data_IF_101956261677
#
_entry.id   IF_101956261677
#
_cell.length_a   1.000
_cell.length_b   1.000
_cell.length_c   1.000
_cell.angle_alpha   90.00
_cell.angle_beta   90.00
_cell.angle_gamma   90.00
#
_symmetry.space_group_name_H-M   'P 1'
#
loop_
_entity.id
_entity.type
_entity.pdbx_description
1 polymer ?
#
# COMPACT_ATOMS: atom_id res chain seq x y z
N UNK A 1 -30.64 -50.87 76.71
CA UNK A 1 -30.16 -50.05 76.08
C UNK A 1 -29.36 -49.79 74.70
N UNK A 2 -29.95 -49.58 73.70
CA UNK A 2 -28.97 -50.20 72.78
C UNK A 2 -28.93 -48.92 71.73
N UNK A 3 -27.03 -48.33 71.64
CA UNK A 3 -26.64 -47.67 71.15
C UNK A 3 -26.26 -47.96 69.45
N UNK A 4 -26.85 -46.75 69.08
CA UNK A 4 -26.71 -47.00 67.28
C UNK A 4 -25.66 -46.50 66.87
N UNK A 5 -24.38 -46.52 66.48
CA UNK A 5 -23.40 -45.91 65.78
C UNK A 5 -23.76 -45.30 64.34
N UNK A 6 -23.89 -44.21 64.42
CA UNK A 6 -23.76 -43.67 62.41
C UNK A 6 -22.92 -43.90 62.32
N UNK A 7 -21.86 -44.79 61.02
CA UNK A 7 -21.01 -44.01 60.15
C UNK A 7 -21.21 -43.41 58.97
N UNK A 8 -20.37 -41.92 59.09
CA UNK A 8 -20.92 -41.26 57.90
C UNK A 8 -19.61 -41.95 57.09
N UNK A 9 -20.24 -42.17 56.02
CA UNK A 9 -19.16 -42.56 54.78
C UNK A 9 -19.63 -41.33 53.65
N UNK A 10 -18.29 -40.33 53.73
CA UNK A 10 -18.03 -39.04 53.15
C UNK A 10 -17.34 -39.62 51.76
N UNK A 11 -18.11 -39.70 50.74
CA UNK A 11 -17.37 -39.83 49.62
C UNK A 11 -16.86 -38.74 48.63
N UNK A 12 -15.65 -39.04 48.85
CA UNK A 12 -14.67 -37.63 48.21
C UNK A 12 -15.19 -37.61 46.54
N UNK A 13 -15.91 -37.24 45.79
CA UNK A 13 -16.35 -37.06 44.48
C UNK A 13 -14.66 -35.86 43.87
N UNK A 14 -13.74 -36.50 43.63
CA UNK A 14 -12.15 -35.76 42.72
C UNK A 14 -13.22 -35.06 41.53
N UNK A 15 -13.45 -34.16 41.12
CA UNK A 15 -14.13 -33.59 40.08
C UNK A 15 -12.46 -33.28 39.65
N UNK A 16 -11.92 -33.96 38.65
CA UNK A 16 -11.10 -33.66 37.93
C UNK A 16 -11.37 -32.52 36.77
N UNK A 17 -11.38 -31.42 37.08
CA UNK A 17 -11.34 -30.54 36.45
C UNK A 17 -10.49 -30.29 35.26
N UNK A 18 -10.69 -30.96 33.93
CA UNK A 18 -9.69 -30.93 32.82
C UNK A 18 -9.97 -29.59 32.66
N UNK A 19 -9.29 -28.92 33.23
CA UNK A 19 -9.03 -27.24 32.13
C UNK A 19 -8.89 -27.50 30.96
N UNK A 20 -9.30 -27.88 29.95
CA UNK A 20 -9.33 -27.58 28.61
C UNK A 20 -8.80 -25.65 28.56
N UNK A 21 -7.07 -25.91 28.53
CA UNK A 21 -6.65 -24.63 27.94
C UNK A 21 -6.83 -24.43 26.68
N UNK A 22 -8.18 -23.84 26.50
CA UNK A 22 -8.85 -23.43 25.15
C UNK A 22 -7.57 -22.10 24.41
N UNK A 23 -6.49 -23.03 23.68
CA UNK A 23 -5.82 -21.64 22.69
C UNK A 23 -6.80 -21.01 22.23
N UNK A 24 -6.96 -19.84 22.82
CA UNK A 24 -8.24 -19.24 22.07
C UNK A 24 -7.36 -18.59 20.90
N UNK A 25 -8.17 -18.99 19.44
CA UNK A 25 -6.88 -18.38 18.54
C UNK A 25 -7.46 -17.25 18.49
N UNK A 26 -7.08 -16.26 18.85
CA UNK A 26 -7.14 -15.03 18.69
C UNK A 26 -7.76 -14.87 16.95
N UNK A 27 -8.74 -14.17 16.88
CA UNK A 27 -9.35 -13.75 15.57
C UNK A 27 -8.49 -13.17 14.92
N UNK A 28 -7.75 -13.20 13.61
CA UNK A 28 -6.90 -12.57 12.59
C UNK A 28 -7.65 -11.53 12.37
N UNK A 29 -7.21 -10.17 12.03
CA UNK A 29 -7.74 -8.78 11.99
C UNK A 29 -8.19 -8.97 9.94
N UNK A 30 -9.03 -8.42 10.05
CA UNK A 30 -9.26 -8.08 8.60
C UNK A 30 -9.03 -6.41 8.44
N UNK A 31 -8.09 -6.01 7.42
CA UNK A 31 -8.35 -4.82 6.84
C UNK A 31 -8.13 -4.52 5.09
N UNK A 32 -8.79 -3.40 5.20
CA UNK A 32 -8.85 -3.18 3.36
C UNK A 32 -7.77 -1.76 2.98
N UNK A 33 -7.16 -2.08 2.50
CA UNK A 33 -5.74 -0.85 2.16
C UNK A 33 -5.88 -0.90 0.33
N UNK A 34 -5.86 0.40 0.46
CA UNK A 34 -6.12 0.67 -1.39
C UNK A 34 -4.66 1.81 -1.58
N UNK A 35 -4.24 1.38 -2.66
CA UNK A 35 -2.76 2.08 -3.15
C UNK A 35 -3.44 2.88 -4.32
N UNK A 36 -3.43 4.03 -4.86
CA UNK A 36 -3.60 4.84 -5.55
C UNK A 36 -2.49 5.83 -6.02
N UNK A 37 -1.99 6.01 -7.27
CA UNK A 37 -1.55 7.26 -7.64
C UNK A 37 -2.26 8.41 -8.34
N UNK A 38 -2.10 9.29 -7.38
CA UNK A 38 -3.27 10.18 -7.45
C UNK A 38 -2.61 11.55 -8.59
N UNK A 39 -1.88 11.24 -9.41
CA UNK A 39 -1.73 12.07 -10.38
C UNK A 39 -0.78 13.42 -9.76
N UNK A 40 0.23 13.62 -9.80
CA UNK A 40 0.99 15.11 -9.25
C UNK A 40 -0.05 15.69 -8.47
N UNK A 41 -0.47 15.46 -7.36
CA UNK A 41 -1.02 15.73 -6.75
C UNK A 41 -0.50 17.20 -5.62
N UNK A 42 -0.23 18.53 -6.23
CA UNK A 42 0.03 19.63 -5.56
C UNK A 42 -0.70 20.36 -4.73
N UNK A 43 -0.34 21.22 -3.93
CA UNK A 43 -1.39 21.95 -2.77
C UNK A 43 -1.04 23.35 -3.76
N UNK A 44 -1.89 24.94 -3.10
CA UNK A 44 -1.89 25.91 -4.34
C UNK A 44 -0.72 27.19 -3.94
N UNK A 45 0.19 26.12 -3.11
CA UNK A 45 1.91 27.03 -2.47
C UNK A 45 2.58 26.76 -3.46
N UNK A 46 3.37 27.31 -3.98
CA UNK A 46 4.53 27.45 -4.80
C UNK A 46 5.82 27.42 -4.19
N UNK A 47 6.05 26.46 -4.31
CA UNK A 47 7.76 26.13 -2.92
C UNK A 47 8.92 25.71 -4.02
N UNK A 48 8.68 25.77 -5.69
CA UNK A 48 9.94 26.12 -6.50
C UNK A 48 10.11 24.40 -7.38
N UNK A 49 9.45 23.43 -6.87
CA UNK A 49 9.82 21.67 -7.16
C UNK A 49 8.98 21.87 -7.91
N UNK A 50 7.58 22.41 -8.05
CA UNK A 50 6.13 21.73 -8.92
C UNK A 50 6.79 21.39 -10.05
N UNK A 51 5.91 20.58 -11.03
CA UNK A 51 5.75 20.23 -12.05
C UNK A 51 5.03 22.37 -13.30
N UNK A 52 6.09 22.59 -14.19
CA UNK A 52 5.54 23.85 -15.04
C UNK A 52 4.03 24.08 -14.92
N UNK A 53 3.34 22.79 -15.50
CA UNK A 53 1.65 23.40 -15.53
C UNK A 53 1.12 24.14 -13.73
N UNK A 54 1.66 23.38 -12.63
CA UNK A 54 1.03 23.55 -11.60
C UNK A 54 1.83 25.06 -10.85
N UNK A 55 2.79 25.53 -11.47
CA UNK A 55 3.80 27.25 -11.44
C UNK A 55 2.84 27.97 -12.03
N UNK A 56 1.89 27.95 -13.16
CA UNK A 56 1.56 28.80 -13.44
C UNK A 56 -0.40 28.82 -12.80
N UNK A 57 0.07 30.18 -12.28
CA UNK A 57 -1.15 30.48 -11.46
C UNK A 57 -2.82 30.88 -12.39
N UNK A 58 -2.29 30.90 -13.55
CA UNK A 58 -3.78 31.12 -14.52
C UNK A 58 -4.34 29.69 -14.36
N UNK A 59 -3.97 28.58 -14.66
CA UNK A 59 -4.04 27.32 -14.40
C UNK A 59 -4.22 26.46 -13.35
N UNK A 60 -3.15 26.77 -12.33
CA UNK A 60 -3.24 26.20 -11.40
C UNK A 60 -3.51 27.64 -9.76
N UNK A 61 -4.40 27.45 -8.93
CA UNK A 61 -4.37 27.94 -8.25
C UNK A 61 -5.70 27.58 -6.75
N UNK A 62 -6.19 28.24 -5.72
CA UNK A 62 -6.06 27.98 -4.65
C UNK A 62 -7.67 26.96 -5.10
N UNK A 63 -8.29 27.77 -5.74
CA UNK A 63 -10.13 27.16 -5.96
C UNK A 63 -9.99 26.05 -6.64
N UNK A 64 -8.73 25.54 -7.89
CA UNK A 64 -8.96 24.13 -8.63
C UNK A 64 -8.19 23.23 -7.14
N UNK A 65 -7.51 23.65 -6.44
CA UNK A 65 -6.97 22.78 -5.59
C UNK A 65 -8.53 22.21 -4.54
N UNK A 66 -8.85 23.29 -4.21
CA UNK A 66 -10.05 22.97 -2.91
C UNK A 66 -11.08 21.78 -3.91
N UNK A 67 -11.00 22.47 -5.30
CA UNK A 67 -12.03 21.34 -6.13
C UNK A 67 -11.43 20.27 -6.15
N UNK A 68 -10.07 19.87 -6.40
CA UNK A 68 -9.53 18.58 -6.51
C UNK A 68 -9.82 17.68 -5.23
N UNK A 69 -9.18 18.29 -4.37
CA UNK A 69 -9.26 18.15 -2.64
C UNK A 69 -10.46 17.41 -2.63
N UNK A 70 -11.56 18.21 -2.61
CA UNK A 70 -13.21 17.73 -2.53
C UNK A 70 -12.98 16.25 -3.84
N UNK A 71 -12.92 16.12 -4.42
CA UNK A 71 -12.99 15.15 -5.21
C UNK A 71 -12.16 14.03 -4.91
N UNK A 72 -10.90 14.00 -4.55
CA UNK A 72 -9.92 13.65 -4.14
C UNK A 72 -10.56 12.07 -3.12
N UNK A 73 -10.83 13.04 -1.52
CA UNK A 73 -11.89 12.92 -0.69
C UNK A 73 -13.10 12.68 -0.97
N UNK A 74 -14.03 12.90 -1.84
CA UNK A 74 -15.10 12.07 -2.29
C UNK A 74 -14.99 10.89 -2.81
N UNK A 75 -13.52 9.95 -3.73
CA UNK A 75 -13.40 8.52 -3.98
C UNK A 75 -12.98 8.39 -2.81
N UNK A 76 -12.26 8.76 -2.08
CA UNK A 76 -11.63 8.02 -0.22
C UNK A 76 -12.30 7.58 0.38
N UNK A 77 -13.74 8.57 0.31
CA UNK A 77 -15.00 7.99 1.07
C UNK A 77 -15.92 7.45 0.99
N UNK A 78 -15.94 7.31 -0.38
CA UNK A 78 -16.33 5.91 -1.15
C UNK A 78 -16.09 4.69 -1.26
N UNK A 79 -14.76 5.06 -0.66
CA UNK A 79 -14.29 3.37 -0.58
C UNK A 79 -13.98 2.98 0.07
N UNK A 80 -13.63 3.57 1.35
CA UNK A 80 -13.97 3.17 2.34
C UNK A 80 -12.69 2.41 3.82
N UNK A 81 -11.65 2.40 2.74
CA UNK A 81 -10.69 1.80 3.09
C UNK A 81 -9.78 2.34 4.06
N UNK A 82 -9.69 0.97 5.26
CA UNK A 82 -8.89 1.54 6.89
C UNK A 82 -7.86 2.14 6.37
N UNK A 83 -6.64 1.86 4.90
CA UNK A 83 -5.61 2.08 4.78
C UNK A 83 -5.25 2.77 3.56
N UNK A 84 -5.24 3.76 3.04
CA UNK A 84 -4.58 4.52 1.97
C UNK A 84 -2.93 4.40 1.82
N UNK A 85 -2.94 4.21 0.77
CA UNK A 85 -1.23 4.07 0.33
C UNK A 85 -1.33 5.04 -1.13
N UNK A 86 -0.77 6.43 -0.70
CA UNK A 86 -0.98 7.11 -1.63
C UNK A 86 0.77 7.55 -2.23
N UNK A 87 0.71 7.34 -3.66
CA UNK A 87 1.59 8.35 -4.25
C UNK A 87 1.77 9.48 -5.40
N UNK A 88 2.37 10.08 -5.92
CA UNK A 88 2.66 11.65 -6.10
C UNK A 88 1.47 12.88 -5.21
N UNK A 89 1.71 12.63 -4.11
CA UNK A 89 1.82 13.87 -2.98
C UNK A 89 2.64 14.77 -3.14
N UNK A 90 2.08 15.97 -2.81
CA UNK A 90 3.41 17.20 -2.91
C UNK A 90 4.00 17.16 -1.10
N UNK A 91 3.44 17.23 -0.53
CA UNK A 91 3.72 17.48 0.84
C UNK A 91 3.07 17.18 1.94
N UNK A 92 3.32 16.98 3.30
CA UNK A 92 2.85 16.77 4.15
C UNK A 92 1.51 17.27 4.50
N UNK A 93 1.41 18.93 4.07
CA UNK A 93 0.11 19.56 4.06
C UNK A 93 -0.82 19.15 3.77
N UNK A 94 -0.72 18.71 2.06
CA UNK A 94 -1.44 18.02 1.01
C UNK A 94 -2.23 16.92 2.47
N UNK A 95 -1.04 15.51 2.81
CA UNK A 95 -2.20 15.06 3.76
C UNK A 95 -3.17 15.80 4.85
N UNK A 96 -2.72 16.27 5.78
CA UNK A 96 -3.34 17.32 6.92
C UNK A 96 -4.55 17.84 5.83
N UNK A 97 -4.74 18.08 4.90
CA UNK A 97 -5.95 19.01 4.13
C UNK A 97 -6.57 17.99 3.97
N UNK A 98 -6.53 16.41 3.75
CA UNK A 98 -6.77 15.43 3.19
C UNK A 98 -7.82 15.02 4.53
N UNK A 99 -7.03 14.79 5.55
CA UNK A 99 -7.36 14.23 6.85
C UNK A 99 -8.94 15.16 7.28
N UNK A 100 -8.42 16.76 7.52
CA UNK A 100 -9.38 17.55 7.40
C UNK A 100 -10.68 17.57 6.49
N UNK A 101 -10.69 17.39 5.56
CA UNK A 101 -11.80 17.21 5.07
C UNK A 101 -12.36 15.79 4.99
N UNK A 102 -11.64 14.79 5.32
CA UNK A 102 -12.48 13.06 5.44
C UNK A 102 -13.03 13.22 6.37
N UNK A 103 -12.23 13.90 7.94
CA UNK A 103 -12.67 14.14 9.11
C UNK A 103 -14.19 14.82 9.22
N UNK A 104 -14.39 15.88 8.55
CA UNK A 104 -15.47 16.77 8.36
C UNK A 104 -15.45 17.97 9.82
N UNK A 105 -16.80 17.51 10.47
CA UNK A 105 -17.21 17.69 11.95
C UNK A 105 -16.94 16.55 12.76
N UNK A 106 -16.42 15.33 12.26
CA UNK A 106 -16.54 14.39 12.81
C UNK A 106 -15.20 14.04 13.18
N UNK A 107 -14.08 14.60 13.45
CA UNK A 107 -12.97 14.43 13.33
C UNK A 107 -12.65 13.30 14.82
N UNK A 108 -13.38 13.70 15.60
CA UNK A 108 -12.99 12.56 16.91
C UNK A 108 -13.75 11.04 17.03
N UNK A 109 -14.39 10.84 15.54
CA UNK A 109 -14.74 9.54 15.27
C UNK A 109 -13.86 8.55 14.88
N UNK A 110 -14.06 7.27 15.46
CA UNK A 110 -13.01 6.40 15.67
C UNK A 110 -12.45 5.79 14.47
N UNK A 111 -14.08 6.12 13.58
CA UNK A 111 -13.67 5.62 12.21
C UNK A 111 -12.86 6.38 10.85
N UNK A 112 -12.23 7.55 11.89
CA UNK A 112 -11.28 8.43 10.57
C UNK A 112 -9.86 7.52 10.43
N UNK A 113 -9.58 8.63 9.47
CA UNK A 113 -8.22 8.70 8.85
C UNK A 113 -7.87 9.50 9.58
N UNK A 114 -6.47 9.09 10.83
CA UNK A 114 -6.29 10.31 12.01
C UNK A 114 -4.63 9.61 12.01
N UNK A 115 -3.91 8.69 11.62
CA UNK A 115 -2.44 8.47 11.47
C UNK A 115 -2.08 8.72 9.73
N UNK A 116 -0.95 9.37 9.58
CA UNK A 116 -0.11 9.26 8.53
C UNK A 116 0.90 9.70 8.80
N UNK A 117 1.72 9.03 7.44
CA UNK A 117 2.99 9.08 6.98
C UNK A 117 3.67 9.38 6.03
N UNK A 118 4.36 10.27 5.58
CA UNK A 118 4.74 11.34 4.20
C UNK A 118 6.11 10.65 4.44
N UNK A 119 7.06 10.82 2.85
CA UNK A 119 8.38 10.54 2.47
C UNK A 119 8.38 11.26 0.82
N UNK A 120 9.24 12.19 1.01
CA UNK A 120 9.84 12.33 -0.15
C UNK A 120 10.88 12.97 0.28
N UNK A 121 11.93 12.25 -1.01
CA UNK A 121 13.97 12.69 -1.45
C UNK A 121 13.31 14.56 -1.48
N UNK A 122 14.47 14.94 -0.84
CA UNK A 122 14.79 16.19 -0.91
C UNK A 122 15.02 16.86 -2.51
N UNK A 123 14.71 18.23 -2.32
CA UNK A 123 14.86 18.77 -3.97
C UNK A 123 13.77 17.34 -5.39
N UNK A 124 12.41 17.00 -4.35
CA UNK A 124 11.83 15.89 -5.33
C UNK A 124 10.32 16.61 -5.57
N UNK A 125 9.72 16.79 -6.42
CA UNK A 125 8.68 17.59 -6.59
C UNK A 125 7.55 16.80 -6.01
N UNK A 126 7.28 15.41 -5.74
CA UNK A 126 6.38 14.37 -5.22
C UNK A 126 7.01 13.21 -4.64
N UNK A 127 6.36 12.53 -3.73
CA UNK A 127 6.45 11.62 -2.24
C UNK A 127 5.36 10.41 -2.63
N UNK A 128 5.51 9.56 -1.70
CA UNK A 128 4.48 8.33 -0.73
C UNK A 128 3.64 8.96 0.45
N UNK A 129 3.25 8.43 0.63
CA UNK A 129 2.18 9.09 1.49
C UNK A 129 1.27 7.84 2.20
N UNK A 130 1.05 7.44 3.37
CA UNK A 130 0.19 6.38 4.35
C UNK A 130 -0.87 6.87 4.87
N UNK A 131 -2.16 7.00 4.49
CA UNK A 131 -2.95 7.54 6.09
C UNK A 131 -3.82 6.48 6.06
N UNK A 132 -4.25 6.11 7.45
CA UNK A 132 -4.61 5.25 8.07
C UNK A 132 -5.71 5.63 9.30
N UNK A 133 -6.78 4.56 9.76
CA UNK A 133 -7.61 4.81 10.65
C UNK A 133 -7.10 4.10 11.52
N UNK A 134 -5.58 3.14 11.51
CA UNK A 134 -5.23 2.38 12.39
C UNK A 134 -4.20 2.95 12.76
N UNK A 135 -3.59 2.77 14.22
CA UNK A 135 -2.27 3.62 14.55
C UNK A 135 -1.10 3.16 13.61
N UNK A 136 0.08 3.99 13.17
CA UNK A 136 0.85 3.54 12.26
C UNK A 136 2.10 3.55 13.32
N UNK A 137 2.87 2.63 13.32
CA UNK A 137 4.07 2.42 14.39
C UNK A 137 5.17 2.28 13.17
N UNK A 138 6.48 2.03 13.65
CA UNK A 138 8.08 1.76 13.67
C UNK A 138 8.20 2.56 11.72
N UNK A 139 7.73 3.89 11.89
CA UNK A 139 7.56 4.33 10.32
C UNK A 139 9.17 4.59 10.02
N UNK A 140 9.44 3.88 8.99
CA UNK A 140 10.98 4.60 8.51
C UNK A 140 10.76 4.79 6.86
N UNK A 141 12.34 5.27 6.90
CA UNK A 141 12.23 5.44 4.88
C UNK A 141 13.38 5.03 4.49
N UNK A 142 12.84 4.26 3.57
CA UNK A 142 14.52 3.57 2.63
C UNK A 142 14.53 4.90 1.80
N UNK A 143 15.76 4.92 1.15
CA UNK A 143 16.38 5.23 0.12
C UNK A 143 17.10 4.55 -0.73
N UNK A 144 18.15 5.02 -1.82
CA UNK A 144 18.95 4.57 -2.52
C UNK A 144 20.70 5.73 -2.88
N UNK A 145 21.14 4.52 -2.62
CA UNK A 145 22.45 5.94 -3.30
C UNK A 145 23.41 4.94 -3.77
N UNK A 146 23.32 4.80 -5.04
CA UNK A 146 23.73 4.07 -5.51
C UNK A 146 24.81 4.54 -7.00
N UNK A 147 25.62 4.39 -7.22
CA UNK A 147 27.08 4.30 -8.07
C UNK A 147 26.54 2.79 -9.32
N UNK A 148 26.15 3.31 -10.85
CA UNK A 148 25.71 2.78 -11.74
C UNK A 148 26.93 3.29 -12.94
N UNK A 149 28.07 2.44 -12.89
CA UNK A 149 29.14 2.83 -13.60
C UNK A 149 29.49 4.62 -13.60
N UNK A 150 29.33 5.07 -14.91
CA UNK A 150 29.24 6.85 -15.14
C UNK A 150 27.65 6.98 -15.38
N UNK A 151 26.87 6.56 -14.67
CA UNK A 151 25.63 6.98 -14.75
C UNK A 151 25.18 7.93 -13.43
N UNK A 152 24.65 9.25 -13.57
CA UNK A 152 24.33 9.73 -12.37
C UNK A 152 22.27 9.11 -11.70
N UNK A 153 22.71 8.93 -10.46
CA UNK A 153 21.57 8.20 -10.26
C UNK A 153 20.34 9.63 -10.19
N UNK A 154 19.30 9.41 -10.79
CA UNK A 154 18.33 10.36 -11.00
C UNK A 154 17.76 10.17 -9.36
N UNK A 155 17.26 11.51 -9.02
CA UNK A 155 16.19 11.65 -7.58
C UNK A 155 14.93 10.39 -7.63
N UNK A 156 15.05 9.74 -6.79
CA UNK A 156 14.17 8.22 -6.40
C UNK A 156 13.45 8.62 -5.20
N UNK A 157 12.48 7.96 -5.58
CA UNK A 157 11.26 8.38 -4.27
C UNK A 157 11.85 7.22 -3.07
N UNK A 158 11.36 7.85 -2.08
CA UNK A 158 11.60 7.03 -0.60
C UNK A 158 10.31 6.22 -0.72
N UNK A 159 10.98 4.91 -0.41
CA UNK A 159 10.36 3.82 -0.35
C UNK A 159 9.83 4.11 1.94
N UNK A 160 8.80 4.06 2.25
CA UNK A 160 7.99 3.96 3.48
C UNK A 160 7.61 2.67 3.72
N UNK A 161 8.36 2.88 5.09
CA UNK A 161 7.90 1.13 5.80
C UNK A 161 7.24 1.40 7.02
N UNK A 162 6.11 1.31 7.38
CA UNK A 162 5.23 1.01 8.30
C UNK A 162 4.43 0.13 9.19
N UNK A 163 4.17 -0.08 10.33
CA UNK A 163 3.44 -1.12 10.77
C UNK A 163 2.27 -0.97 11.70
N UNK A 164 1.47 -1.65 11.54
CA UNK A 164 -0.01 -2.03 11.79
C UNK A 164 0.24 -2.74 13.17
N UNK A 165 -0.05 -2.95 14.06
CA UNK A 165 -0.24 -3.35 15.16
C UNK A 165 -1.54 -3.43 16.06
N UNK A 166 -2.12 -4.41 15.84
CA UNK A 166 -3.88 -5.12 16.36
C UNK A 166 -3.32 -6.41 17.33
N UNK A 167 -3.22 -5.91 18.45
CA UNK A 167 -3.62 -7.28 19.69
C UNK A 167 -2.01 -7.67 19.43
N UNK A 168 -1.31 -9.26 19.03
CA UNK A 168 -0.60 -9.28 19.00
C UNK A 168 0.00 -9.62 17.35
N UNK A 169 -0.38 -9.43 16.20
CA UNK A 169 -0.59 -9.46 15.11
C UNK A 169 -0.08 -8.05 14.11
N UNK A 170 1.10 -8.20 13.41
CA UNK A 170 1.85 -6.76 12.79
C UNK A 170 1.48 -7.42 11.76
N UNK A 171 0.98 -5.91 10.87
CA UNK A 171 0.99 -6.16 9.47
C UNK A 171 2.05 -4.95 9.20
N UNK A 172 3.20 -5.06 8.29
CA UNK A 172 4.37 -4.23 8.13
C UNK A 172 3.58 -4.07 6.16
N UNK A 173 3.49 -2.61 6.06
CA UNK A 173 3.53 -1.95 4.90
C UNK A 173 4.73 -1.44 4.32
N UNK A 174 5.20 -1.71 3.15
CA UNK A 174 6.21 -0.76 2.40
C UNK A 174 5.35 -0.05 1.13
N UNK A 175 5.40 1.09 1.47
CA UNK A 175 4.85 1.81 -0.02
C UNK A 175 5.83 2.33 -0.77
N UNK A 176 4.94 2.23 -2.25
CA UNK A 176 6.59 2.26 -3.32
C UNK A 176 5.83 3.40 -4.30
N UNK A 177 6.80 4.03 -4.79
CA UNK A 177 6.73 4.59 -6.11
C UNK A 177 8.12 4.50 -6.40
N UNK A 178 8.15 3.48 -7.65
CA UNK A 178 9.64 3.72 -8.05
C UNK A 178 9.54 4.24 -9.65
N UNK A 179 11.00 4.46 -10.31
CA UNK A 179 11.15 5.19 -11.17
C UNK A 179 10.42 5.25 -12.50
N UNK A 180 9.78 6.24 -12.94
CA UNK A 180 8.56 6.06 -14.00
C UNK A 180 9.22 5.53 -15.30
N UNK A 181 9.17 5.30 -16.21
CA UNK A 181 9.18 5.06 -17.94
C UNK A 181 9.17 6.24 -18.55
N UNK A 182 9.17 7.26 -18.15
CA UNK A 182 8.98 8.66 -18.76
C UNK A 182 10.21 8.69 -19.02
N UNK A 183 10.57 9.30 -21.06
CA UNK A 183 11.79 9.39 -21.36
C UNK A 183 12.40 8.17 -21.88
N UNK A 184 13.21 7.44 -21.56
CA UNK A 184 13.67 6.68 -21.87
C UNK A 184 13.71 5.03 -20.89
N UNK A 185 12.71 4.41 -21.38
CA UNK A 185 12.20 3.38 -20.68
C UNK A 185 13.66 2.42 -20.23
N UNK A 186 14.45 2.07 -21.15
CA UNK A 186 15.00 0.92 -21.41
C UNK A 186 16.34 1.90 -20.20
N UNK A 187 17.15 2.88 -20.28
CA UNK A 187 18.04 3.71 -19.22
C UNK A 187 16.96 4.06 -18.01
N UNK A 188 15.59 3.73 -17.98
CA UNK A 188 15.12 4.04 -16.29
C UNK A 188 14.79 2.73 -15.86
N UNK A 189 15.08 1.36 -16.68
CA UNK A 189 14.90 -0.41 -16.44
C UNK A 189 15.88 0.18 -15.02
N UNK A 190 17.04 0.20 -15.00
CA UNK A 190 18.08 0.02 -14.12
C UNK A 190 18.02 0.16 -13.09
N UNK A 191 17.33 1.49 -12.80
CA UNK A 191 16.68 2.21 -11.07
C UNK A 191 15.34 1.80 -10.83
N UNK A 192 15.17 0.36 -11.58
CA UNK A 192 13.39 0.28 -11.02
C UNK A 192 14.17 -1.04 -10.44
N UNK A 193 15.30 -1.78 -10.95
CA UNK A 193 15.85 -2.91 -11.29
C UNK A 193 16.89 -2.96 -9.56
N UNK A 194 17.05 -1.41 -9.29
CA UNK A 194 18.37 -1.23 -7.99
C UNK A 194 16.82 -1.35 -6.99
N UNK A 195 15.86 -0.94 -7.36
CA UNK A 195 14.37 -0.43 -6.45
C UNK A 195 13.77 -1.58 -5.87
N UNK A 196 13.64 -2.60 -7.20
CA UNK A 196 13.27 -3.71 -6.70
C UNK A 196 14.51 -4.74 -5.60
N UNK A 197 15.65 -4.45 -5.82
CA UNK A 197 16.22 -4.80 -4.49
C UNK A 197 16.51 -4.61 -3.52
N UNK A 198 15.83 -3.22 -3.24
CA UNK A 198 15.60 -2.37 -2.32
C UNK A 198 14.63 -2.83 -1.47
N UNK A 199 13.70 -3.43 -2.30
CA UNK A 199 12.32 -4.12 -1.29
C UNK A 199 12.95 -5.39 -0.96
N UNK A 200 13.66 -6.36 -1.95
CA UNK A 200 13.34 -7.35 -2.12
C UNK A 200 14.14 -7.95 -0.83
N UNK A 201 15.94 -6.84 -0.46
CA UNK A 201 16.57 -6.60 0.72
C UNK A 201 15.57 -6.60 2.14
N UNK A 202 14.47 -5.64 1.81
CA UNK A 202 14.05 -4.97 3.16
C UNK A 202 13.02 -6.20 3.52
N UNK A 203 12.59 -6.61 2.75
CA UNK A 203 11.84 -8.06 2.74
C UNK A 203 12.25 -9.01 3.90
N UNK A 204 13.54 -9.31 2.89
CA UNK A 204 14.29 -10.47 3.68
C UNK A 204 14.79 -10.11 5.04
N UNK A 205 15.24 -8.98 5.47
CA UNK A 205 15.10 -8.51 6.86
C UNK A 205 14.06 -8.34 7.68
N UNK A 206 12.70 -8.86 7.50
CA UNK A 206 11.97 -9.31 8.03
C UNK A 206 12.00 -10.76 8.50
N UNK A 207 11.94 -10.87 9.75
CA UNK A 207 11.61 -12.68 9.96
C UNK A 207 10.31 -12.94 9.72
N UNK A 208 10.17 -13.86 8.97
CA UNK A 208 8.80 -14.56 9.11
C UNK A 208 8.37 -15.40 9.65
N UNK A 209 7.75 -14.75 10.94
CA UNK A 209 7.46 -15.59 12.32
C UNK A 209 5.64 -15.51 12.31
N UNK A 210 4.93 -16.51 12.80
CA UNK A 210 3.31 -16.18 12.86
C UNK A 210 3.43 -14.66 13.67
N UNK A 211 1.86 -14.90 12.93
CA UNK A 211 1.26 -13.26 13.18
C UNK A 211 2.12 -11.96 12.84
N UNK A 212 2.86 -12.13 11.78
CA UNK A 212 3.82 -11.03 11.22
C UNK A 212 3.87 -11.31 9.39
N UNK A 213 2.84 -10.64 8.81
CA UNK A 213 2.02 -10.40 7.51
C UNK A 213 3.07 -9.00 6.94
N UNK A 214 3.04 -9.14 5.71
CA UNK A 214 3.76 -8.14 5.41
C UNK A 214 3.32 -7.80 3.59
N UNK A 215 3.07 -6.45 3.26
CA UNK A 215 2.17 -6.26 2.42
C UNK A 215 3.38 -4.95 1.50
N UNK A 216 3.63 -4.78 0.26
CA UNK A 216 4.59 -3.84 -0.04
C UNK A 216 3.06 -3.55 -1.82
N UNK A 217 3.00 -2.46 -1.45
CA UNK A 217 2.06 -1.94 -2.36
C UNK A 217 2.20 -0.29 -3.26
N UNK A 218 1.80 -0.15 -3.84
CA UNK A 218 2.21 1.22 -4.77
C UNK A 218 2.37 0.95 -6.38
N UNK A 219 2.67 2.15 -6.96
CA UNK A 219 3.15 2.20 -8.29
C UNK A 219 5.02 1.69 -8.68
N UNK A 220 4.80 0.78 -8.99
CA UNK A 220 5.88 0.23 -9.17
C UNK A 220 6.62 0.42 -11.06
N UNK A 221 5.46 1.34 -11.62
CA UNK A 221 6.16 1.45 -12.66
C UNK A 221 6.27 0.59 -13.49
N UNK A 222 6.20 -0.41 -12.97
CA UNK A 222 6.78 -2.23 -13.54
C UNK A 222 5.40 -2.94 -13.84
N UNK A 223 5.00 -3.34 -14.84
CA UNK A 223 3.40 -3.97 -15.54
C UNK A 223 4.15 -5.46 -14.28
N UNK A 224 2.92 -6.14 -13.67
CA UNK A 224 3.53 -7.61 -13.51
C UNK A 224 4.23 -8.32 -13.94
N UNK A 225 4.07 -8.73 -15.19
CA UNK A 225 4.37 -9.67 -16.24
C UNK A 225 6.22 -9.27 -16.27
N UNK A 226 6.23 -7.91 -16.17
CA UNK A 226 7.88 -8.11 -16.44
C UNK A 226 8.70 -8.48 -14.88
N UNK A 227 8.29 -8.77 -13.84
CA UNK A 227 8.63 -9.76 -13.03
C UNK A 227 8.91 -10.74 -13.18
N UNK A 228 10.04 -11.62 -12.41
CA UNK A 228 10.29 -13.26 -12.43
C UNK A 228 9.07 -13.65 -12.05
N UNK A 229 8.51 -14.50 -12.70
CA UNK A 229 6.88 -15.15 -12.01
C UNK A 229 7.56 -17.10 -11.95
N UNK A 230 7.19 -17.27 -11.00
CA UNK A 230 7.90 -18.86 -10.23
C UNK A 230 6.81 -19.66 -10.51
N UNK A 231 7.09 -20.07 -11.98
CA UNK A 231 6.39 -21.26 -12.64
C UNK A 231 6.11 -22.35 -11.79
N UNK A 232 6.58 -22.82 -11.03
CA UNK A 232 6.21 -23.85 -9.98
C UNK A 232 5.58 -23.42 -8.95
N UNK A 233 4.46 -22.63 -8.60
CA UNK A 233 4.01 -22.21 -7.55
C UNK A 233 2.98 -20.86 -7.81
N UNK A 234 1.83 -21.33 -7.59
CA UNK A 234 0.41 -20.20 -7.64
C UNK A 234 1.00 -18.87 -7.49
N UNK A 235 1.33 -18.49 -8.73
CA UNK A 235 1.22 -17.55 -9.47
C UNK A 235 2.61 -16.07 -8.52
N UNK A 236 3.30 -16.95 -8.01
CA UNK A 236 4.73 -16.33 -6.81
C UNK A 236 5.24 -15.15 -7.56
N UNK A 237 5.83 -13.98 -7.77
CA UNK A 237 7.08 -13.81 -8.00
C UNK A 237 8.16 -13.67 -7.48
N UNK A 238 9.33 -13.66 -8.11
CA UNK A 238 10.90 -13.71 -7.06
C UNK A 238 11.58 -12.43 -7.32
N UNK A 239 11.37 -11.81 -6.43
CA UNK A 239 11.77 -10.27 -6.29
C UNK A 239 13.40 -10.58 -6.38
N UNK A 240 14.18 -9.58 -7.22
CA UNK A 240 15.40 -9.98 -6.77
C UNK A 240 16.32 -9.42 -6.43
N UNK A 241 17.42 -9.41 -5.96
CA UNK A 241 18.31 -8.85 -4.56
C UNK A 241 20.14 -9.38 -5.01
N UNK A 242 20.57 -8.43 -5.02
CA UNK A 242 22.28 -8.25 -5.00
C UNK A 242 22.80 -8.19 -3.63
N UNK A 243 23.30 -9.07 -2.79
CA UNK A 243 23.65 -8.92 -1.31
C UNK A 243 25.13 -10.01 -1.52
N UNK A 244 26.33 -8.78 -1.36
CA UNK A 244 27.55 -9.24 -1.29
C UNK A 244 27.66 -9.64 -2.25
N UNK A 245 27.34 -9.48 -3.36
CA UNK A 245 27.93 -9.86 -5.23
C UNK A 245 27.14 -10.94 -5.20
N UNK A 246 26.08 -11.54 -4.33
CA UNK A 246 25.50 -13.05 -4.79
C UNK A 246 24.13 -12.32 -5.22
N UNK A 247 23.33 -13.28 -6.49
CA UNK A 247 22.26 -13.31 -7.01
C UNK A 247 21.28 -13.70 -5.67
N UNK A 248 20.48 -13.12 -4.77
CA UNK A 248 18.84 -13.73 -4.14
C UNK A 248 18.08 -13.00 -4.53
N UNK A 249 17.16 -13.98 -4.32
CA UNK A 249 15.44 -13.91 -4.40
C UNK A 249 14.36 -13.90 -3.14
N UNK A 250 13.52 -13.21 -3.41
CA UNK A 250 12.18 -13.31 -2.16
C UNK A 250 11.01 -13.72 -3.09
N UNK A 251 10.29 -15.25 -2.58
CA UNK A 251 9.12 -15.20 -2.92
C UNK A 251 8.15 -14.33 -2.48
N UNK A 252 7.51 -14.13 -3.32
CA UNK A 252 6.11 -12.98 -3.22
C UNK A 252 5.18 -13.42 -3.60
N UNK A 253 4.01 -13.04 -3.36
CA UNK A 253 2.46 -13.70 -4.48
C UNK A 253 1.87 -12.39 -4.40
N UNK A 254 1.19 -12.00 -5.60
CA UNK A 254 0.69 -11.20 -6.54
C UNK A 254 -0.38 -11.40 -6.82
N UNK A 255 -1.58 -11.27 -6.07
CA UNK A 255 -3.33 -10.95 -6.80
C UNK A 255 -3.62 -10.79 -7.82
N UNK A 256 -2.59 -10.22 -8.80
CA UNK A 256 -3.12 -10.19 -10.29
C UNK A 256 -2.64 -11.04 -11.29
N UNK A 257 -1.79 -12.33 -10.54
CA UNK A 257 -1.96 -13.49 -11.06
C UNK A 257 -2.62 -14.66 -10.47
N UNK A 258 -3.24 -15.63 -11.33
CA UNK A 258 -3.60 -16.99 -11.08
C UNK A 258 -2.88 -17.71 -10.27
N UNK A 259 -3.18 -18.96 -10.00
CA UNK A 259 -2.12 -20.30 -10.18
C UNK A 259 -0.98 -20.60 -10.97
N UNK A 260 -1.32 -20.20 -12.49
CA UNK A 260 -1.01 -20.67 -13.26
C UNK A 260 0.52 -19.40 -13.38
N UNK A 261 0.40 -18.27 -13.03
CA UNK A 261 1.00 -17.38 -13.58
C UNK A 261 0.58 -16.16 -14.44
N UNK A 262 -0.64 -16.54 -14.85
CA UNK A 262 -1.57 -15.64 -15.71
C UNK A 262 -1.73 -14.83 -15.41
N UNK A 263 -2.22 -13.38 -15.69
CA UNK A 263 -3.08 -12.42 -15.49
C UNK A 263 -4.66 -12.54 -15.19
N UNK A 264 -4.86 -12.56 -13.41
CA UNK A 264 -6.08 -12.59 -13.21
C UNK A 264 -7.44 -11.91 -14.12
N UNK A 265 -7.28 -10.46 -13.97
CA UNK A 265 -7.88 -9.13 -14.33
C UNK A 265 -8.00 -8.70 -15.81
N UNK A 266 -9.12 -8.54 -16.28
CA UNK A 266 -8.97 -8.06 -17.95
C UNK A 266 -8.15 -6.63 -17.95
N UNK A 267 -8.89 -6.22 -16.72
CA UNK A 267 -8.47 -4.35 -16.42
C UNK A 267 -7.20 -4.02 -15.95
N UNK A 268 -6.39 -3.52 -15.93
CA UNK A 268 -5.01 -3.03 -14.98
C UNK A 268 -5.54 -1.72 -14.35
N UNK A 269 -4.62 -1.55 -13.37
CA UNK A 269 -4.86 0.10 -12.94
C UNK A 269 -4.37 1.39 -13.36
N UNK A 270 -3.54 0.68 -15.09
CA UNK A 270 -2.97 2.04 -15.34
C UNK A 270 -3.56 1.57 -16.94
N UNK A 271 -4.26 2.88 -18.10
CA UNK A 271 -4.59 3.03 -19.51
C UNK A 271 -3.58 3.45 -20.14
N UNK A 272 -2.71 2.98 -21.51
CA UNK A 272 -2.10 3.95 -22.01
C UNK A 272 -1.96 3.59 -23.43
N UNK A 273 -2.16 4.16 -24.01
CA UNK A 273 -2.43 3.45 -25.89
C UNK A 273 -2.66 2.14 -26.14
N UNK A 274 -4.44 2.11 -25.70
CA UNK A 274 -5.23 1.16 -25.86
C UNK A 274 -4.86 -0.14 -25.07
N UNK A 275 -3.88 -0.05 -24.24
CA UNK A 275 -3.32 -0.94 -23.26
C UNK A 275 -3.54 -1.07 -22.03
N UNK A 276 -4.18 -2.44 -21.17
CA UNK A 276 -3.95 -2.38 -19.78
C UNK A 276 -2.85 -2.53 -19.19
N UNK A 277 -1.93 -1.96 -18.49
CA UNK A 277 -0.98 -1.95 -17.35
C UNK A 277 -1.06 -2.28 -16.17
N UNK A 278 -0.59 -3.10 -15.50
CA UNK A 278 -0.80 -3.57 -13.76
C UNK A 278 0.56 -3.18 -13.06
N UNK A 279 0.77 -1.87 -13.06
CA UNK A 279 2.08 -1.10 -12.58
C UNK A 279 1.61 -0.60 -11.08
N UNK A 280 0.47 -0.41 -10.43
CA UNK A 280 -0.02 -0.69 -9.30
C UNK A 280 0.05 -1.93 -8.50
N UNK A 281 0.72 -2.46 -8.12
CA UNK A 281 0.76 -3.67 -7.34
C UNK A 281 0.99 -3.71 -5.61
N UNK A 282 0.55 -4.85 -5.59
CA UNK A 282 0.71 -5.45 -4.59
C UNK A 282 1.15 -6.88 -4.16
N UNK A 283 2.07 -6.93 -3.61
CA UNK A 283 3.07 -7.87 -3.00
C UNK A 283 2.81 -8.62 -1.80
N UNK A 284 2.95 -9.92 -1.00
CA UNK A 284 2.69 -10.29 0.11
C UNK A 284 3.58 -11.27 0.70
N UNK A 285 3.97 -11.09 1.72
CA UNK A 285 5.15 -12.13 2.37
C UNK A 285 4.61 -12.18 3.70
N UNK A 286 5.16 -13.56 4.06
CA UNK A 286 4.63 -14.32 5.75
C UNK A 286 3.51 -14.03 5.97
N UNK A 287 2.92 -14.15 7.08
CA UNK A 287 1.44 -14.34 7.27
C UNK A 287 0.25 -13.08 7.50
N UNK A 288 0.28 -13.46 6.28
CA UNK A 288 -1.01 -12.73 5.79
C UNK A 288 -1.84 -13.59 4.43
N UNK A 289 -3.21 -13.29 4.69
CA UNK A 289 -4.12 -13.94 3.20
C UNK A 289 -4.65 -12.95 2.66
N UNK A 290 -5.05 -12.58 0.88
CA UNK A 290 -5.49 -11.81 0.59
C UNK A 290 -6.87 -12.59 0.48
N UNK A 291 -8.17 -11.79 1.01
CA UNK A 291 -9.67 -12.02 0.76
C UNK A 291 -10.34 -12.02 -0.36
N UNK A 292 -9.56 -10.37 -1.08
CA UNK A 292 -10.49 -10.01 -2.11
C UNK A 292 -9.24 -8.73 -3.10
N UNK A 293 -9.23 -8.72 -3.94
CA UNK A 293 -8.68 -7.99 -4.65
C UNK A 293 -9.31 -7.17 -6.01
N UNK A 294 -9.21 -5.89 -6.23
CA UNK A 294 -9.41 -5.39 -7.35
C UNK A 294 -8.94 -4.17 -7.87
N UNK A 295 -8.86 -3.79 -8.93
CA UNK A 295 -8.54 -2.63 -9.32
C UNK A 295 -10.25 -1.89 -9.55
N UNK A 296 -10.49 -0.63 -9.00
CA UNK A 296 -11.63 -0.08 -8.60
C UNK A 296 -11.92 0.67 -9.82
N UNK A 297 -12.78 0.53 -11.00
CA UNK A 297 -12.85 1.49 -11.72
C UNK A 297 -14.62 1.51 -12.29
N UNK A 298 -14.93 2.31 -11.19
CA UNK A 298 -16.27 2.98 -11.37
C UNK A 298 -16.15 4.18 -11.71
N UNK A 299 -17.10 5.09 -11.81
CA UNK A 299 -17.97 6.42 -11.63
C UNK A 299 -17.83 7.08 -10.16
N UNK A 300 -17.07 8.04 -10.15
CA UNK A 300 -17.43 9.50 -10.93
C UNK A 300 -15.82 9.21 -11.70
N UNK A 301 -14.60 8.14 -10.93
CA UNK A 301 -13.24 8.06 -11.29
C UNK A 301 -13.05 7.48 -12.76
N UNK A 302 -14.09 6.71 -13.16
CA UNK A 302 -13.75 5.88 -14.08
C UNK A 302 -14.43 6.51 -15.54
N UNK A 303 -14.33 6.33 -16.33
CA UNK A 303 -15.42 6.18 -17.37
C UNK A 303 -16.13 4.58 -17.50
N UNK A 304 -17.02 5.12 -18.72
CA UNK A 304 -18.07 3.75 -18.99
C UNK A 304 -17.51 2.50 -19.32
N UNK A 305 -16.08 2.84 -20.27
CA UNK A 305 -15.17 1.94 -20.68
C UNK A 305 -14.39 1.20 -19.79
N UNK A 306 -14.50 1.62 -18.41
CA UNK A 306 -13.73 1.25 -17.00
C UNK A 306 -11.90 2.05 -17.01
N UNK A 307 -11.93 2.85 -18.09
CA UNK A 307 -10.45 3.66 -17.88
C UNK A 307 -10.81 4.79 -16.96
N UNK A 308 -8.97 5.58 -16.59
CA UNK A 308 -9.15 6.09 -15.67
C UNK A 308 -9.84 7.26 -16.21
N UNK A 309 -10.03 8.38 -15.32
CA UNK A 309 -10.58 9.81 -16.04
C UNK A 309 -9.25 10.98 -15.39
N UNK A 310 -7.80 11.13 -16.52
CA UNK A 310 -6.54 11.72 -15.70
C UNK A 310 -7.28 12.93 -15.18
N UNK A 311 -6.92 13.58 -14.41
CA UNK A 311 -6.62 14.97 -14.09
C UNK A 311 -6.20 15.86 -14.87
N UNK A 312 -6.45 16.80 -15.29
CA UNK A 312 -6.51 17.96 -16.36
C UNK A 312 -6.07 19.38 -15.75
N UNK A 313 -4.53 19.75 -15.36
CA UNK A 313 -4.42 20.92 -14.69
C UNK A 313 -5.10 22.20 -15.41
N UNK A 314 -5.35 22.08 -16.57
CA UNK A 314 -5.78 23.21 -17.65
C UNK A 314 -7.46 23.58 -17.22
N UNK A 315 -8.10 22.62 -17.06
CA UNK A 315 -9.17 22.25 -17.08
C UNK A 315 -10.21 22.55 -15.53
N UNK A 316 -9.20 21.75 -14.88
CA UNK A 316 -9.33 21.62 -13.37
C UNK A 316 -10.31 20.22 -13.45
N UNK A 317 -10.82 19.69 -14.28
CA UNK A 317 -11.49 18.41 -14.25
C UNK A 317 -10.45 16.33 -13.92
N UNK A 318 -11.38 15.65 -13.96
CA UNK A 318 -10.62 14.42 -13.77
C UNK A 318 -10.57 13.80 -12.23
N UNK A 319 -9.53 13.06 -12.19
CA UNK A 319 -9.22 12.29 -10.82
C UNK A 319 -7.97 12.13 -10.83
N UNK A 320 -7.17 11.01 -11.52
CA UNK A 320 -6.36 10.17 -11.71
C UNK A 320 -6.03 9.79 -13.07
N UNK A 321 -4.94 9.60 -13.86
CA UNK A 321 -4.46 8.43 -14.70
C UNK A 321 -4.23 7.39 -14.26
N UNK A 322 -4.25 6.56 -13.27
CA UNK A 322 -4.57 5.52 -12.44
C UNK A 322 -5.78 5.12 -11.33
N UNK A 323 -5.69 4.01 -11.69
CA UNK A 323 -7.39 3.34 -10.88
C UNK A 323 -6.92 3.21 -9.85
N UNK A 324 -7.73 3.29 -8.89
CA UNK A 324 -7.31 2.87 -7.22
C UNK A 324 -7.19 1.46 -7.17
N UNK A 325 -6.34 0.94 -6.55
CA UNK A 325 -6.33 -1.17 -6.55
C UNK A 325 -6.69 -1.19 -5.17
N UNK A 326 -7.93 -1.60 -4.62
CA UNK A 326 -8.19 -2.58 -3.43
C UNK A 326 -7.78 -3.74 -3.06
N UNK A 327 -7.32 -3.94 -1.99
CA UNK A 327 -6.93 -5.52 -1.12
C UNK A 327 -7.39 -5.28 0.12
N UNK A 328 -8.27 -6.40 0.42
CA UNK A 328 -8.79 -6.96 1.66
C UNK A 328 -7.63 -7.49 1.98
N UNK A 329 -7.06 -7.97 3.50
CA UNK A 329 -6.20 -8.92 3.99
C UNK A 329 -6.82 -9.14 5.48
N UNK A 330 -6.13 -10.38 5.70
CA UNK A 330 -6.53 -11.31 7.14
C UNK A 330 -4.73 -11.29 7.70
N UNK A 331 -4.60 -11.05 8.83
CA UNK A 331 -3.31 -10.88 9.21
C UNK A 331 -3.27 -11.26 10.84
#
# INVERSE_FOLDING_TARGET
MKVFVFVLVMSLFCCSCDADVGLSSQARTQVDIVTWNVQTFFDATTEGTEYSDFKNHKYWNEKKYIERLNRLCLVLKTLNADVYVLQEIENESVLIDISNVLAGNAWRAKDNWKFSCFAKEEGSSIGCAILSKIPLTKVRTHGLDVRNGNETQPSLRLMIQASLQVGESELVIFANHWKSKSGDAEKSKVWRNWQESLLAYSLMNIEPVERVGVVACGDFNRDVTEFLIDNNQDGNILLRCVENGENKTVRVFSPWLDKNGEIAYEIGSYYFKENWNRIDNFFFYGDVKVLDFEPVSVEPWATPNKTPIPYRTYTGEGFSDHLPVRCRVLF
#
